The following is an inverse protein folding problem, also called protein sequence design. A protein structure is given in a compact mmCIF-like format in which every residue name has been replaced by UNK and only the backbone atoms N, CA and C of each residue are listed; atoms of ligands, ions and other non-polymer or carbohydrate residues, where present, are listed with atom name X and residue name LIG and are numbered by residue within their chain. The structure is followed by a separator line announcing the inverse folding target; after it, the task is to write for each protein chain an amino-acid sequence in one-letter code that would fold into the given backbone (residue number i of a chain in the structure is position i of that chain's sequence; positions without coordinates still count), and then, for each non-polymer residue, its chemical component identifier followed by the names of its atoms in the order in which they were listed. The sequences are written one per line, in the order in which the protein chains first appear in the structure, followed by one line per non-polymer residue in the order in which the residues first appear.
data_IF_887149455443
#
_entry.id   IF_887149455443
#
_cell.length_a   1.000
_cell.length_b   1.000
_cell.length_c   1.000
_cell.angle_alpha   90.00
_cell.angle_beta   90.00
_cell.angle_gamma   90.00
#
_symmetry.space_group_name_H-M   'P 1'
#
loop_
_entity.id
_entity.type
_entity.pdbx_description
1 polymer ?
#
# COMPACT_ATOMS: atom_id res chain seq x y z
N UNK A 1 0.72 22.41 -16.57
CA UNK A 1 2.02 21.93 -17.51
C UNK A 1 2.04 20.29 -17.53
N UNK A 2 1.84 19.93 -18.61
CA UNK A 2 1.39 18.35 -19.04
C UNK A 2 3.33 17.38 -19.00
N UNK A 3 3.25 16.33 -18.06
CA UNK A 3 4.18 15.85 -18.28
C UNK A 3 4.21 14.92 -19.59
N UNK A 4 5.51 14.83 -19.86
CA UNK A 4 5.76 14.12 -21.62
C UNK A 4 5.97 12.71 -21.54
N UNK A 5 5.27 11.70 -22.20
CA UNK A 5 5.98 9.97 -21.91
C UNK A 5 7.55 10.36 -22.58
N UNK A 6 8.61 9.74 -22.14
CA UNK A 6 9.93 9.22 -22.80
C UNK A 6 10.23 8.04 -22.57
N UNK A 7 11.16 7.59 -23.11
CA UNK A 7 12.32 6.38 -22.97
C UNK A 7 14.10 6.65 -22.36
N UNK A 8 14.10 8.02 -22.11
CA UNK A 8 15.38 8.45 -21.45
C UNK A 8 15.76 8.37 -20.06
N UNK A 9 15.26 6.44 -19.79
CA UNK A 9 15.57 6.29 -18.42
C UNK A 9 16.90 6.64 -17.95
N UNK A 10 18.08 7.25 -18.65
CA UNK A 10 19.42 7.48 -18.08
C UNK A 10 19.02 8.96 -17.63
N UNK A 11 18.38 10.12 -18.42
CA UNK A 11 18.35 11.18 -18.22
C UNK A 11 17.34 11.78 -16.62
N UNK A 12 16.50 10.79 -16.65
CA UNK A 12 15.41 10.46 -16.05
C UNK A 12 15.94 10.28 -14.28
N UNK A 13 16.70 9.03 -14.45
CA UNK A 13 17.35 8.48 -13.17
C UNK A 13 18.55 9.69 -13.00
N UNK A 14 19.39 10.48 -13.45
CA UNK A 14 20.24 11.16 -13.17
C UNK A 14 19.82 12.68 -12.73
N UNK A 15 18.76 13.25 -13.51
CA UNK A 15 17.51 14.04 -12.69
C UNK A 15 17.18 13.54 -11.20
N UNK A 16 16.33 12.24 -11.02
CA UNK A 16 15.79 12.35 -9.79
C UNK A 16 16.49 11.71 -8.57
N UNK A 17 17.55 11.05 -8.80
CA UNK A 17 18.74 11.00 -7.97
C UNK A 17 19.48 12.53 -7.47
N UNK A 18 19.37 13.73 -7.81
CA UNK A 18 19.52 14.67 -7.13
C UNK A 18 18.25 15.71 -6.58
N UNK A 19 17.22 14.75 -6.00
CA UNK A 19 16.09 15.32 -5.37
C UNK A 19 16.85 15.38 -4.10
N UNK A 20 15.75 15.96 -3.24
CA UNK A 20 16.32 15.79 -1.53
C UNK A 20 16.16 14.67 -1.27
N UNK A 21 15.15 14.16 -0.97
CA UNK A 21 14.69 13.11 -0.89
C UNK A 21 14.77 11.53 -2.04
N UNK A 22 15.57 11.05 -2.23
CA UNK A 22 15.88 10.07 -3.63
C UNK A 22 14.98 9.26 -3.19
N UNK A 23 14.41 8.87 -4.46
CA UNK A 23 12.85 7.95 -4.79
C UNK A 23 13.14 6.97 -5.32
N UNK A 24 14.25 6.05 -4.17
CA UNK A 24 14.80 4.78 -4.29
C UNK A 24 13.62 3.64 -5.24
N UNK A 25 12.48 3.58 -5.26
CA UNK A 25 11.26 2.71 -5.44
C UNK A 25 11.28 3.29 -7.04
N UNK A 26 11.19 4.05 -7.15
CA UNK A 26 10.79 5.29 -8.75
C UNK A 26 12.36 4.29 -9.81
N UNK A 27 12.87 4.76 -8.91
CA UNK A 27 14.70 4.35 -9.97
C UNK A 27 14.53 3.00 -9.88
N UNK A 28 14.47 2.21 -9.26
CA UNK A 28 14.54 0.87 -9.33
C UNK A 28 13.12 0.49 -10.23
N UNK A 29 11.93 0.55 -10.55
CA UNK A 29 10.93 0.14 -11.78
C UNK A 29 11.67 0.78 -12.69
N UNK A 30 12.38 2.14 -12.62
CA UNK A 30 12.90 2.50 -14.24
C UNK A 30 13.75 1.66 -14.79
N UNK A 31 14.98 0.97 -13.33
CA UNK A 31 16.22 0.37 -14.29
C UNK A 31 15.66 -0.94 -14.20
N UNK A 32 14.74 -1.88 -14.21
CA UNK A 32 14.44 -3.22 -14.09
C UNK A 32 13.06 -3.64 -14.73
N UNK A 33 12.49 -2.53 -15.19
CA UNK A 33 11.12 -3.19 -16.19
C UNK A 33 11.48 -1.83 -17.34
N UNK A 34 10.20 -1.85 -18.28
CA UNK A 34 10.62 -1.59 -19.73
C UNK A 34 9.13 -0.53 -19.98
N UNK A 35 8.73 -0.22 -18.34
CA UNK A 35 7.40 0.17 -18.51
C UNK A 35 7.37 1.94 -18.84
N UNK A 36 6.10 2.32 -19.37
CA UNK A 36 5.29 3.56 -19.31
C UNK A 36 5.83 4.77 -18.81
N UNK A 37 6.33 5.39 -19.04
CA UNK A 37 7.17 6.46 -18.23
C UNK A 37 6.69 8.12 -18.38
N UNK A 38 6.47 8.96 -17.83
CA UNK A 38 6.03 10.05 -18.01
C UNK A 38 6.53 10.74 -17.48
N UNK A 39 7.29 11.98 -17.63
CA UNK A 39 8.91 13.00 -17.02
C UNK A 39 8.29 14.50 -17.20
N UNK A 40 8.34 15.22 -16.48
CA UNK A 40 8.45 17.15 -17.26
C UNK A 40 10.03 17.70 -16.35
N UNK A 41 10.47 17.89 -17.44
CA UNK A 41 12.02 18.32 -17.33
C UNK A 41 12.13 19.35 -16.40
N UNK A 42 11.58 20.24 -16.72
CA UNK A 42 11.57 21.45 -16.12
C UNK A 42 11.42 21.33 -14.40
N UNK A 43 10.04 20.93 -13.21
CA UNK A 43 10.04 20.20 -12.26
C UNK A 43 10.98 18.97 -12.18
N UNK A 44 11.47 17.93 -12.69
CA UNK A 44 11.93 16.68 -12.28
C UNK A 44 11.14 16.24 -12.16
N UNK A 45 9.46 16.21 -12.26
CA UNK A 45 8.73 15.07 -11.64
C UNK A 45 8.20 14.04 -12.95
N UNK A 46 8.42 12.77 -12.45
CA UNK A 46 7.98 11.28 -13.10
C UNK A 46 6.83 10.74 -12.13
N UNK A 47 6.32 9.75 -13.21
CA UNK A 47 5.35 9.30 -13.34
C UNK A 47 5.55 7.79 -14.37
N UNK A 48 5.46 6.46 -13.25
CA UNK A 48 6.14 5.45 -14.01
C UNK A 48 4.65 4.34 -13.94
N UNK A 49 4.08 3.85 -14.46
CA UNK A 49 2.77 2.57 -14.28
C UNK A 49 3.69 1.66 -14.34
N UNK A 50 3.44 0.51 -13.33
CA UNK A 50 3.94 -0.92 -13.19
C UNK A 50 2.79 -1.47 -12.93
N UNK A 51 1.86 -2.35 -13.96
CA UNK A 51 0.59 -3.10 -13.27
C UNK A 51 -0.58 -1.72 -12.56
N UNK A 52 -0.77 -2.10 -11.44
CA UNK A 52 -2.05 -1.57 -10.73
C UNK A 52 -0.80 -0.35 -10.24
N UNK A 53 -0.10 -0.46 -9.99
CA UNK A 53 0.94 0.76 -8.83
C UNK A 53 1.54 1.65 -10.17
N UNK A 54 1.44 2.84 -9.55
CA UNK A 54 1.69 4.17 -10.01
C UNK A 54 3.04 4.64 -8.99
N UNK A 55 4.47 4.83 -9.68
CA UNK A 55 5.46 4.92 -8.96
C UNK A 55 6.07 6.54 -9.34
N UNK A 56 5.41 7.27 -8.26
CA UNK A 56 5.75 8.82 -8.41
C UNK A 56 6.34 9.57 -7.84
N UNK A 57 6.91 10.88 -8.26
CA UNK A 57 8.09 11.59 -7.60
C UNK A 57 7.75 13.00 -7.91
N UNK A 58 8.24 14.38 -7.46
CA UNK A 58 8.13 15.81 -7.53
C UNK A 58 6.94 16.31 -7.38
N UNK A 59 7.21 17.43 -8.06
CA UNK A 59 6.04 18.69 -8.04
C UNK A 59 4.80 18.16 -7.70
N UNK A 60 3.84 18.64 -6.92
CA UNK A 60 3.12 18.36 -6.73
C UNK A 60 2.00 18.51 -7.88
N UNK A 61 2.04 19.62 -8.04
CA UNK A 61 1.00 20.08 -8.94
C UNK A 61 0.71 19.63 -10.30
N UNK A 62 2.47 19.48 -11.24
CA UNK A 62 2.07 18.65 -11.84
C UNK A 62 2.39 17.17 -11.86
N UNK A 63 2.30 16.54 -10.70
CA UNK A 63 1.56 15.22 -10.23
C UNK A 63 0.11 15.25 -10.31
N UNK A 64 -0.46 16.12 -9.63
CA UNK A 64 -1.78 16.18 -9.74
C UNK A 64 -2.44 16.18 -10.95
N UNK A 65 -1.84 17.15 -11.78
CA UNK A 65 -1.98 17.69 -13.43
C UNK A 65 -2.47 16.62 -14.16
N UNK A 66 -1.20 16.01 -13.82
CA UNK A 66 -1.30 14.46 -14.98
C UNK A 66 -2.02 13.05 -14.51
N UNK A 67 -2.33 13.20 -12.87
CA UNK A 67 -3.68 12.46 -12.48
C UNK A 67 -4.91 12.63 -13.38
N UNK A 68 -5.50 14.23 -13.25
CA UNK A 68 -6.25 14.55 -13.51
C UNK A 68 -6.56 14.74 -15.27
N UNK A 69 -5.81 14.57 -15.77
CA UNK A 69 -5.92 14.28 -17.11
C UNK A 69 -6.20 12.69 -17.55
N UNK A 70 -6.01 11.81 -16.49
CA UNK A 70 -6.53 10.03 -16.80
C UNK A 70 -7.87 10.04 -16.72
N UNK A 71 -8.52 8.89 -17.14
CA UNK A 71 -9.77 8.76 -16.98
C UNK A 71 -10.39 8.07 -15.70
N UNK A 72 -11.53 8.42 -15.52
CA UNK A 72 -11.34 7.86 -14.14
C UNK A 72 -11.63 6.29 -13.50
N UNK A 73 -11.37 5.97 -12.74
CA UNK A 73 -11.10 4.51 -12.52
C UNK A 73 -10.17 4.42 -10.57
N UNK A 74 -9.71 3.60 -11.02
CA UNK A 74 -8.82 3.34 -9.60
C UNK A 74 -7.62 3.20 -9.81
N UNK A 75 -6.71 3.85 -8.65
CA UNK A 75 -5.34 4.17 -8.87
C UNK A 75 -4.46 3.66 -7.90
N UNK A 76 -3.60 2.74 -8.03
CA UNK A 76 -2.60 2.48 -6.96
C UNK A 76 -1.08 3.14 -6.89
N UNK A 77 -1.00 3.64 -5.66
CA UNK A 77 0.23 4.05 -5.50
C UNK A 77 1.28 3.48 -4.61
N UNK A 78 2.44 3.55 -5.10
CA UNK A 78 4.12 2.88 -4.27
C UNK A 78 4.58 3.73 -3.74
N UNK A 79 5.10 3.37 -2.46
CA UNK A 79 5.96 4.60 -1.45
C UNK A 79 6.07 5.68 -1.94
N UNK A 80 4.95 6.21 -2.10
CA UNK A 80 5.05 8.05 -2.16
C UNK A 80 5.32 8.89 -1.11
N UNK A 81 6.14 9.75 -0.98
CA UNK A 81 6.85 10.63 -0.39
C UNK A 81 5.39 11.39 0.11
N UNK A 82 5.57 11.46 1.49
CA UNK A 82 4.35 11.69 2.50
C UNK A 82 3.73 13.17 1.93
N UNK A 83 4.04 13.70 2.00
CA UNK A 83 3.32 15.37 1.25
C UNK A 83 3.09 15.35 -0.23
N UNK A 84 3.77 14.58 -0.91
CA UNK A 84 3.39 14.79 -2.20
C UNK A 84 1.90 13.31 -2.51
N UNK A 85 1.83 12.25 -1.49
CA UNK A 85 0.81 11.30 -1.22
C UNK A 85 -0.18 12.18 -0.71
N UNK A 86 0.14 13.02 0.50
CA UNK A 86 -1.46 13.96 0.59
C UNK A 86 -2.17 14.81 -0.47
N UNK A 87 -1.17 15.16 -1.39
CA UNK A 87 -1.46 16.12 -2.15
C UNK A 87 -2.50 15.20 -3.36
N UNK A 88 -2.06 14.11 -3.07
CA UNK A 88 -2.95 13.72 -4.44
C UNK A 88 -4.02 12.68 -3.80
N UNK A 89 -3.83 12.31 -2.59
CA UNK A 89 -5.41 11.39 -1.81
C UNK A 89 -6.26 12.57 -1.35
N UNK A 90 -5.71 13.67 -1.18
CA UNK A 90 -6.56 15.22 -0.41
C UNK A 90 -8.18 15.17 -1.41
N UNK A 91 -8.14 15.30 -2.59
CA UNK A 91 -8.83 15.08 -3.62
C UNK A 91 -9.53 14.01 -3.87
N UNK A 92 -9.80 13.07 -3.93
CA UNK A 92 -9.73 11.82 -4.37
C UNK A 92 -10.46 10.58 -2.66
N UNK A 93 -11.41 10.19 -2.98
CA UNK A 93 -11.71 8.65 -2.31
C UNK A 93 -10.75 7.64 -1.86
N UNK A 94 -9.83 7.64 -0.99
CA UNK A 94 -9.13 6.87 -0.22
C UNK A 94 -9.53 5.27 -0.39
N UNK A 95 -9.02 4.43 -1.63
CA UNK A 95 -9.69 3.01 -1.60
C UNK A 95 -9.01 1.64 -0.57
N UNK A 96 -7.59 2.48 -0.29
CA UNK A 96 -7.05 1.61 0.57
C UNK A 96 -5.50 2.68 0.95
N UNK A 97 -5.28 2.48 2.85
CA UNK A 97 -4.15 3.44 2.61
C UNK A 97 -2.92 2.31 3.48
N UNK A 98 -1.86 1.86 3.42
CA UNK A 98 -1.11 1.41 4.03
C UNK A 98 0.21 2.17 4.72
N UNK A 99 0.15 3.22 5.99
CA UNK A 99 0.93 3.81 6.19
C UNK A 99 2.59 3.11 6.52
N UNK A 100 3.68 3.57 5.71
CA UNK A 100 4.78 2.79 5.66
C UNK A 100 6.13 4.12 5.54
N UNK A 101 7.05 3.13 6.38
CA UNK A 101 7.99 4.31 6.61
C UNK A 101 9.31 3.84 5.83
N UNK A 102 9.99 4.17 5.19
CA UNK A 102 11.06 3.67 4.71
C UNK A 102 12.34 3.73 5.30
N UNK A 103 13.45 3.12 5.58
CA UNK A 103 14.63 2.73 5.54
C UNK A 103 15.92 2.48 5.11
N UNK A 104 17.02 3.53 4.96
CA UNK A 104 17.65 3.48 4.42
C UNK A 104 19.31 2.89 5.14
N UNK A 105 19.68 2.09 4.26
CA UNK A 105 21.02 1.86 4.26
C UNK A 105 22.22 2.44 4.16
N UNK A 106 22.89 3.51 5.39
CA UNK A 106 23.36 4.55 5.06
C UNK A 106 25.23 3.85 5.21
N UNK A 107 26.25 3.73 4.23
CA UNK A 107 27.53 3.43 3.81
C UNK A 107 28.27 3.46 5.24
N UNK A 108 27.75 4.06 6.26
CA UNK A 108 29.09 4.11 7.29
C UNK A 108 28.21 3.41 8.75
N UNK A 109 27.16 2.53 8.79
CA UNK A 109 26.90 2.07 10.23
C UNK A 109 27.61 0.89 10.77
N UNK A 110 27.78 -0.24 10.23
CA UNK A 110 27.90 -1.04 10.53
C UNK A 110 29.12 -2.18 9.28
N UNK A 111 30.69 -2.55 10.19
CA UNK A 111 31.31 -3.37 9.57
C UNK A 111 30.82 -5.12 8.79
N UNK A 112 29.68 -4.95 7.91
CA UNK A 112 28.92 -6.57 7.72
C UNK A 112 29.78 -7.61 7.53
N UNK A 113 30.91 -6.84 6.39
CA UNK A 113 31.98 -8.24 6.29
C UNK A 113 32.39 -9.12 7.71
N UNK A 114 32.55 -8.02 8.49
CA UNK A 114 33.26 -8.37 9.73
C UNK A 114 32.09 -9.55 10.20
N UNK A 115 30.85 -8.58 10.62
CA UNK A 115 29.72 -9.27 10.87
C UNK A 115 29.23 -10.71 10.45
N UNK A 116 29.36 -11.07 9.31
CA UNK A 116 29.35 -12.27 8.62
C UNK A 116 29.81 -13.47 8.92
N UNK A 117 31.43 -13.40 8.88
CA UNK A 117 32.00 -14.23 9.59
C UNK A 117 31.84 -14.68 10.77
N UNK A 118 30.99 -14.07 11.78
CA UNK A 118 30.24 -14.68 12.63
C UNK A 118 29.17 -15.26 12.61
N UNK A 119 28.62 -15.58 11.12
CA UNK A 119 27.68 -15.91 11.06
C UNK A 119 27.49 -17.83 11.58
N UNK A 120 26.84 -18.19 11.92
CA UNK A 120 26.73 -19.72 12.17
C UNK A 120 25.99 -20.20 11.89
N UNK A 121 25.44 -19.71 10.63
CA UNK A 121 24.77 -20.70 9.58
C UNK A 121 25.35 -20.32 8.05
N UNK A 122 25.34 -20.93 7.30
CA UNK A 122 25.35 -21.24 5.64
C UNK A 122 23.92 -20.46 5.26
N UNK A 123 24.61 -19.58 4.67
CA UNK A 123 23.73 -18.71 3.69
C UNK A 123 24.03 -18.66 2.04
N UNK A 124 23.07 -19.60 1.44
CA UNK A 124 22.76 -19.39 0.46
C UNK A 124 21.80 -18.38 -0.26
N UNK A 125 21.90 -18.27 -1.79
CA UNK A 125 21.28 -18.04 -2.80
C UNK A 125 19.29 -18.84 -2.68
N UNK A 126 18.84 -17.98 -2.87
CA UNK A 126 17.28 -18.89 -2.66
C UNK A 126 17.32 -19.65 -3.96
N UNK A 127 17.38 -20.98 -4.21
CA UNK A 127 17.48 -21.18 -5.50
C UNK A 127 15.26 -21.28 -6.08
N UNK A 128 16.00 -21.57 -7.54
CA UNK A 128 14.50 -21.49 -8.17
C UNK A 128 13.45 -22.60 -8.12
N UNK A 129 13.97 -23.34 -7.27
CA UNK A 129 12.83 -24.62 -6.93
C UNK A 129 11.79 -24.17 -5.72
N UNK A 130 12.34 -23.11 -5.07
CA UNK A 130 11.49 -22.65 -3.68
C UNK A 130 10.14 -21.21 -4.17
N UNK A 131 10.45 -21.25 -5.43
CA UNK A 131 9.56 -20.15 -5.79
C UNK A 131 7.79 -20.36 -5.55
N UNK A 132 7.72 -21.50 -5.94
CA UNK A 132 6.35 -22.23 -5.27
C UNK A 132 6.37 -22.26 -3.79
N UNK A 133 7.09 -23.07 -3.36
CA UNK A 133 6.46 -22.67 -1.64
C UNK A 133 6.90 -21.38 -1.03
N UNK A 134 7.48 -20.38 -1.44
CA UNK A 134 7.28 -19.45 -0.96
C UNK A 134 6.35 -18.76 -1.36
N UNK A 135 5.66 -18.16 -2.67
CA UNK A 135 4.17 -18.14 -3.43
C UNK A 135 3.10 -18.77 -2.34
N UNK A 136 3.18 -20.11 -2.26
CA UNK A 136 1.83 -20.61 -1.26
C UNK A 136 2.07 -20.29 -0.22
N UNK A 137 3.48 -19.57 0.81
CA UNK A 137 3.05 -18.74 2.04
C UNK A 137 3.20 -17.24 2.31
N UNK A 138 2.69 -16.58 0.71
CA UNK A 138 2.77 -15.26 0.79
C UNK A 138 1.32 -15.18 1.08
N UNK A 139 1.10 -14.37 1.90
CA UNK A 139 0.19 -13.20 2.80
C UNK A 139 -0.45 -12.65 1.59
N UNK A 140 -0.24 -12.03 0.94
CA UNK A 140 -1.04 -11.57 -0.44
C UNK A 140 -0.60 -12.12 -1.67
N UNK A 141 -0.95 -13.11 -1.66
CA UNK A 141 -1.04 -14.36 -3.04
C UNK A 141 -1.88 -14.29 -3.48
N UNK A 142 -1.88 -13.95 -4.84
CA UNK A 142 -2.74 -13.63 -6.13
C UNK A 142 -2.02 -13.93 -7.54
N UNK A 143 -2.98 -14.12 -8.52
CA UNK A 143 -2.88 -14.01 -9.89
C UNK A 143 -1.19 -13.16 -10.35
N UNK A 144 -0.32 -13.93 -10.43
CA UNK A 144 1.16 -13.69 -10.69
C UNK A 144 1.85 -13.45 -9.93
N UNK A 145 1.82 -14.05 -8.48
CA UNK A 145 2.91 -14.26 -7.51
C UNK A 145 3.85 -14.92 -7.93
N UNK A 146 3.21 -15.43 -7.99
CA UNK A 146 4.58 -17.03 -8.57
C UNK A 146 5.81 -16.63 -9.34
N UNK A 147 5.23 -16.06 -10.74
CA UNK A 147 5.75 -15.65 -11.58
C UNK A 147 7.03 -14.29 -11.14
N UNK A 148 6.40 -13.15 -9.87
CA UNK A 148 7.02 -12.23 -9.59
C UNK A 148 8.42 -12.60 -9.03
N UNK A 149 7.92 -14.25 -8.22
CA UNK A 149 9.07 -14.36 -7.39
C UNK A 149 10.01 -15.23 -8.07
N UNK A 150 9.49 -16.02 -8.71
CA UNK A 150 10.73 -16.68 -9.80
C UNK A 150 11.66 -15.09 -10.47
N UNK A 151 11.01 -14.15 -11.36
CA UNK A 151 11.61 -13.30 -11.73
C UNK A 151 12.55 -12.63 -10.51
N UNK A 152 12.22 -12.00 -9.15
CA UNK A 152 12.90 -11.77 -8.62
C UNK A 152 14.59 -12.56 -7.97
N UNK A 153 14.31 -14.32 -8.35
CA UNK A 153 15.26 -15.27 -7.81
C UNK A 153 15.92 -15.33 -8.80
N UNK A 154 15.23 -14.70 -10.13
CA UNK A 154 16.40 -15.11 -11.49
C UNK A 154 17.08 -13.84 -11.87
N UNK A 155 16.86 -12.33 -11.57
CA UNK A 155 17.37 -11.34 -11.83
C UNK A 155 17.78 -10.56 -10.42
N UNK A 156 17.94 -10.56 -9.06
CA UNK A 156 17.98 -9.94 -7.97
C UNK A 156 18.53 -10.70 -7.02
N UNK A 157 19.68 -9.96 -6.60
CA UNK A 157 19.87 -11.29 -4.95
C UNK A 157 19.16 -11.35 -4.10
N UNK A 158 19.49 -12.38 -3.84
CA UNK A 158 18.73 -13.42 -2.44
C UNK A 158 19.10 -13.28 -1.57
N UNK A 159 19.06 -14.32 -0.46
CA UNK A 159 19.65 -14.79 0.45
C UNK A 159 18.33 -16.03 1.23
N UNK A 160 19.05 -16.96 1.80
CA UNK A 160 18.25 -18.20 1.99
C UNK A 160 19.13 -18.59 3.25
N UNK A 161 18.72 -19.13 4.58
CA UNK A 161 18.81 -20.11 6.06
C UNK A 161 18.37 -21.29 5.43
N UNK A 162 18.92 -22.73 5.49
CA UNK A 162 18.19 -23.82 5.85
C UNK A 162 18.55 -24.54 6.81
N UNK A 163 17.44 -24.73 7.59
CA UNK A 163 17.76 -25.76 8.62
C UNK A 163 16.89 -27.13 8.84
N UNK A 164 17.68 -27.86 9.17
CA UNK A 164 16.52 -29.54 8.78
C UNK A 164 16.06 -29.59 7.49
N UNK A 165 16.97 -29.54 6.88
CA UNK A 165 16.56 -29.63 4.82
C UNK A 165 15.34 -28.58 4.92
N UNK A 166 15.48 -27.85 5.50
CA UNK A 166 13.67 -26.68 5.04
C UNK A 166 14.35 -25.19 5.06
N UNK A 167 13.39 -24.48 3.82
CA UNK A 167 14.28 -23.17 3.92
C UNK A 167 13.39 -22.62 4.91
N UNK A 168 14.20 -22.33 5.74
CA UNK A 168 13.79 -21.78 7.37
C UNK A 168 13.86 -19.94 7.47
N UNK A 169 14.57 -19.53 6.40
CA UNK A 169 14.48 -18.21 6.55
C UNK A 169 15.18 -17.69 5.20
N UNK A 170 14.66 -16.50 4.24
CA UNK A 170 14.72 -16.23 3.09
C UNK A 170 14.62 -14.64 3.18
N UNK A 171 15.02 -14.08 2.21
CA UNK A 171 14.91 -12.44 1.60
C UNK A 171 15.08 -12.52 0.01
N UNK A 172 13.97 -11.57 -0.41
CA UNK A 172 14.37 -11.26 -1.66
C UNK A 172 14.34 -9.94 -2.04
N UNK A 173 14.45 -9.55 -3.02
CA UNK A 173 14.48 -7.89 -3.73
C UNK A 173 13.10 -7.94 -4.65
N UNK A 174 12.74 -6.64 -4.25
CA UNK A 174 11.28 -6.47 -5.62
C UNK A 174 11.95 -6.02 -6.61
N UNK A 175 11.17 -5.84 -7.53
CA UNK A 175 11.32 -4.80 -8.62
C UNK A 175 12.25 -3.41 -9.05
N UNK A 176 11.56 -3.16 -7.64
CA UNK A 176 11.80 -1.65 -7.46
C UNK A 176 12.85 -1.38 -6.86
N UNK A 177 13.72 -2.77 -6.80
CA UNK A 177 15.00 -2.49 -5.80
C UNK A 177 14.82 -2.51 -3.76
N UNK A 178 13.17 -2.42 -3.32
CA UNK A 178 13.43 -2.57 -2.15
C UNK A 178 13.62 -3.78 -1.60
N UNK A 179 13.82 -3.80 -0.36
CA UNK A 179 14.14 -5.41 0.30
C UNK A 179 12.99 -6.01 0.63
N UNK A 180 12.32 -7.17 0.61
CA UNK A 180 10.95 -7.60 0.83
C UNK A 180 11.37 -9.13 0.19
N UNK A 181 9.95 -9.24 0.37
CA UNK A 181 9.56 -10.86 0.93
C UNK A 181 10.07 -11.69 1.86
N UNK A 182 10.51 -10.88 2.69
CA UNK A 182 11.00 -11.46 3.83
C UNK A 182 10.15 -12.21 4.75
N UNK A 183 11.11 -13.52 5.19
CA UNK A 183 9.95 -14.73 5.86
C UNK A 183 11.09 -15.64 6.83
N UNK A 184 10.66 -16.07 8.09
CA UNK A 184 11.27 -17.02 9.33
C UNK A 184 9.81 -18.01 9.72
N UNK A 185 10.55 -18.70 8.75
CA UNK A 185 9.33 -19.70 9.65
C UNK A 185 9.18 -19.55 10.88
N UNK A 186 7.89 -20.04 11.44
CA UNK A 186 7.19 -19.72 13.14
C UNK A 186 8.35 -20.73 13.70
N UNK A 187 8.36 -22.20 13.34
CA UNK A 187 9.31 -22.92 14.18
C UNK A 187 10.98 -22.60 14.02
N UNK A 188 11.17 -21.77 13.56
CA UNK A 188 12.83 -21.23 13.28
C UNK A 188 12.94 -19.80 13.82
N UNK A 189 12.12 -19.28 14.60
CA UNK A 189 11.79 -17.61 14.77
C UNK A 189 12.55 -17.76 16.21
N UNK A 190 13.17 -16.67 16.40
CA UNK A 190 13.58 -16.22 17.48
C UNK A 190 15.57 -16.58 17.20
N UNK A 191 15.80 -17.08 16.71
CA UNK A 191 17.50 -17.63 16.03
C UNK A 191 18.39 -16.87 15.11
N UNK A 192 18.08 -15.65 15.17
CA UNK A 192 18.25 -14.76 14.44
C UNK A 192 18.72 -14.77 13.04
N UNK A 193 17.98 -15.68 12.32
CA UNK A 193 18.19 -15.96 10.98
C UNK A 193 17.15 -14.65 10.38
N UNK A 194 16.50 -14.18 10.29
CA UNK A 194 16.12 -12.71 9.38
C UNK A 194 17.71 -11.69 9.70
N UNK A 195 18.06 -11.72 10.98
CA UNK A 195 19.07 -11.22 11.06
C UNK A 195 20.11 -10.88 10.27
N UNK A 196 20.77 -12.68 9.99
CA UNK A 196 21.70 -12.41 9.24
C UNK A 196 21.60 -12.68 8.00
N UNK A 197 20.25 -13.44 6.96
CA UNK A 197 19.89 -13.08 5.40
C UNK A 197 19.37 -11.52 5.14
N UNK A 198 19.77 -10.87 6.62
CA UNK A 198 19.28 -9.36 5.90
C UNK A 198 20.71 -8.57 5.74
N UNK A 199 21.34 -8.93 6.67
CA UNK A 199 23.10 -8.72 6.56
C UNK A 199 23.72 -9.33 5.22
N UNK A 200 23.58 -10.04 4.93
CA UNK A 200 23.95 -10.61 3.68
C UNK A 200 23.16 -10.56 2.20
N UNK A 201 22.14 -10.13 2.40
CA UNK A 201 21.13 -9.09 1.27
C UNK A 201 21.80 -7.62 1.55
N UNK A 202 21.97 -6.95 2.30
CA UNK A 202 23.06 -6.06 2.50
C UNK A 202 24.27 -5.86 2.05
N UNK A 203 24.82 -6.94 2.09
CA UNK A 203 26.24 -7.06 1.54
C UNK A 203 26.29 -6.94 -0.17
N UNK A 204 25.26 -7.84 -0.58
CA UNK A 204 24.97 -8.35 -1.87
C UNK A 204 24.77 -7.27 -2.84
N UNK A 205 23.96 -6.28 -2.21
CA UNK A 205 23.29 -5.45 -2.81
C UNK A 205 24.50 -3.83 -2.61
N UNK A 206 25.25 -3.72 -1.35
CA UNK A 206 26.00 -2.44 -1.35
C UNK A 206 27.39 -2.81 -2.39
N UNK A 207 27.53 -4.54 -2.72
CA UNK A 207 28.49 -5.13 -4.03
C UNK A 207 28.51 -4.52 -5.01
N UNK A 208 26.69 -4.38 -5.12
CA UNK A 208 26.32 -4.35 -6.76
C UNK A 208 26.30 -2.34 -6.80
N UNK A 209 26.55 -1.87 -6.24
CA UNK A 209 26.91 -0.18 -5.97
C UNK A 209 25.47 0.22 -5.79
N UNK A 210 23.90 -0.65 -5.13
CA UNK A 210 22.68 -0.23 -5.19
C UNK A 210 22.82 0.36 -3.41
N UNK A 211 21.60 1.35 -3.32
CA UNK A 211 20.96 1.75 -2.35
C UNK A 211 20.44 0.83 -1.66
N UNK A 212 20.41 -0.16 -0.58
CA UNK A 212 19.90 -0.86 0.01
C UNK A 212 18.67 -0.03 0.52
N UNK A 213 17.16 -0.74 0.74
CA UNK A 213 15.96 -0.22 1.54
C UNK A 213 15.12 -1.00 1.73
N UNK A 214 14.61 -0.36 2.56
CA UNK A 214 13.05 -1.51 3.07
C UNK A 214 11.68 -0.22 3.31
N UNK A 215 10.86 -0.68 2.90
CA UNK A 215 9.47 0.12 3.47
C UNK A 215 9.13 -1.12 4.31
N UNK A 216 8.63 -0.36 5.46
CA UNK A 216 8.02 -0.75 6.42
C UNK A 216 6.81 -0.21 6.95
N UNK A 217 5.53 -1.10 7.16
CA UNK A 217 4.39 -0.81 7.62
C UNK A 217 4.87 -0.41 9.14
N UNK A 218 4.32 0.62 9.44
CA UNK A 218 4.37 1.28 11.14
C UNK A 218 3.53 0.54 11.95
N UNK A 219 2.71 -0.88 11.46
CA UNK A 219 2.30 -1.92 12.53
C UNK A 219 3.22 -3.13 12.67
N UNK A 220 4.51 -2.85 11.86
CA UNK A 220 5.91 -4.17 12.10
C UNK A 220 6.69 -3.54 13.01
N UNK A 221 6.61 -3.41 14.24
CA UNK A 221 7.84 -3.47 14.84
C UNK A 221 8.83 -4.09 14.90
N UNK A 222 8.44 -5.60 14.82
CA UNK A 222 9.34 -6.54 14.38
C UNK A 222 10.61 -6.27 13.65
N UNK A 223 10.17 -5.83 12.42
CA UNK A 223 11.03 -5.46 10.81
C UNK A 223 11.88 -3.86 11.37
N UNK A 224 10.75 -2.96 12.19
CA UNK A 224 11.84 -2.03 12.21
C UNK A 224 12.98 -1.88 13.29
N UNK A 225 12.62 -3.00 14.11
CA UNK A 225 13.88 -3.49 14.90
C UNK A 225 14.66 -4.29 14.43
N UNK A 226 14.27 -5.13 13.48
CA UNK A 226 15.49 -5.78 12.68
C UNK A 226 16.32 -4.60 11.99
N UNK A 227 15.27 -3.86 11.10
CA UNK A 227 16.17 -2.81 9.80
C UNK A 227 17.37 -1.91 11.08
N UNK A 228 16.55 -1.25 12.39
CA UNK A 228 17.54 -0.47 12.74
C UNK A 228 18.96 -1.59 13.32
N UNK A 229 18.79 -2.84 13.86
CA UNK A 229 19.64 -3.71 14.51
C UNK A 229 21.17 -3.75 13.48
N UNK A 230 20.46 -3.83 12.14
CA UNK A 230 21.40 -3.92 10.66
C UNK A 230 21.70 -3.08 10.21
N UNK A 231 21.65 -1.78 11.11
CA UNK A 231 22.13 -0.30 10.61
C UNK A 231 21.49 0.24 9.13
N UNK A 232 20.58 0.07 8.73
CA UNK A 232 19.24 1.44 8.63
C UNK A 232 18.89 2.43 9.61
N UNK A 233 18.67 3.07 8.67
CA UNK A 233 18.31 4.69 9.44
C UNK A 233 16.85 4.89 8.15
N UNK A 234 16.15 4.82 9.58
CA UNK A 234 14.40 5.85 9.01
C UNK A 234 14.96 7.10 8.10
N UNK A 235 14.19 7.32 6.86
CA UNK A 235 14.48 8.36 6.24
C UNK A 235 13.20 9.03 6.16
N UNK A 236 12.34 8.49 5.61
CA UNK A 236 10.85 9.43 5.27
C UNK A 236 9.40 8.38 5.78
N UNK A 237 8.58 8.88 5.40
CA UNK A 237 7.42 8.67 5.81
C UNK A 237 6.76 8.13 3.90
N UNK A 238 6.72 7.13 3.59
CA UNK A 238 6.44 6.70 2.25
C UNK A 238 4.66 5.76 2.06
N UNK A 239 3.76 6.50 2.56
CA UNK A 239 2.71 5.34 2.43
C UNK A 239 2.18 4.36 1.00
N UNK A 240 2.21 3.75 1.08
CA UNK A 240 1.39 2.60 0.17
C UNK A 240 0.04 3.38 -0.01
N UNK A 241 -1.02 3.43 -1.31
CA UNK A 241 -2.35 3.92 -0.98
C UNK A 241 -3.09 3.44 -2.35
N UNK A 242 -4.28 3.48 -2.44
CA UNK A 242 -5.22 3.31 -3.71
C UNK A 242 -6.16 4.38 -3.55
N UNK A 243 -6.29 5.03 -4.33
CA UNK A 243 -7.52 5.79 -4.80
C UNK A 243 -8.42 5.98 -5.42
N UNK A 244 -9.74 5.95 -5.90
CA UNK A 244 -10.86 6.06 -6.68
C UNK A 244 -10.40 7.74 -7.54
N UNK A 245 -10.20 7.80 -8.71
CA UNK A 245 -10.50 8.80 -9.69
C UNK A 245 -12.34 9.04 -10.07
N UNK A 246 -12.59 10.36 -9.96
CA UNK A 246 -14.16 10.03 -9.85
C UNK A 246 -15.16 10.08 -9.08
N UNK A 247 -16.57 9.88 -9.83
CA UNK A 247 -17.45 9.00 -8.57
C UNK A 247 -18.20 8.18 -9.09
N UNK A 248 -17.66 7.05 -8.74
CA UNK A 248 -18.40 5.51 -9.23
C UNK A 248 -19.93 5.40 -9.08
N UNK A 249 -20.54 5.40 -10.58
CA UNK A 249 -21.91 5.35 -10.20
C UNK A 249 -22.84 4.36 -9.03
N UNK A 250 -21.57 3.31 -8.60
CA UNK A 250 -22.54 2.50 -7.45
C UNK A 250 -22.61 3.27 -5.98
N UNK A 251 -22.47 4.85 -6.18
CA UNK A 251 -22.10 5.37 -4.77
C UNK A 251 -23.82 6.40 -4.71
N UNK A 252 -24.04 5.94 -6.27
CA UNK A 252 -25.64 6.56 -6.31
C UNK A 252 -26.30 5.86 -6.04
N UNK A 253 -26.24 4.63 -5.87
CA UNK A 253 -27.23 3.39 -6.09
C UNK A 253 -26.97 3.07 -4.16
N UNK A 254 -28.11 2.36 -4.03
CA UNK A 254 -27.62 1.32 -2.84
C UNK A 254 -27.72 -0.03 -3.14
N UNK A 255 -26.70 -0.60 -4.40
CA UNK A 255 -26.42 -2.11 -4.65
C UNK A 255 -24.75 -2.68 -4.02
N UNK A 256 -25.31 -2.99 -2.55
CA UNK A 256 -24.05 -4.14 -2.60
C UNK A 256 -24.31 -5.02 -2.92
N UNK A 257 -23.56 -5.22 -4.10
CA UNK A 257 -24.01 -6.68 -4.80
C UNK A 257 -23.79 -7.96 -4.27
N UNK A 258 -24.60 -8.52 -4.62
CA UNK A 258 -23.66 -9.87 -3.89
C UNK A 258 -22.44 -10.61 -4.56
N UNK A 259 -21.73 -10.51 -4.05
CA UNK A 259 -20.58 -10.94 -4.54
C UNK A 259 -19.10 -10.54 -3.21
N UNK A 260 -18.67 -11.12 -2.36
CA UNK A 260 -18.08 -10.83 -1.11
C UNK A 260 -16.56 -10.63 -1.30
N UNK A 261 -16.42 -8.72 -1.46
CA UNK A 261 -15.28 -8.26 -1.73
C UNK A 261 -15.45 -6.96 -1.09
N UNK A 262 -14.83 -6.02 -0.47
CA UNK A 262 -14.99 -5.00 0.54
C UNK A 262 -13.52 -4.00 0.47
N UNK A 263 -14.13 -2.91 0.00
CA UNK A 263 -13.10 -1.17 -0.01
C UNK A 263 -13.43 -0.70 1.50
N UNK A 264 -11.89 -0.39 1.63
CA UNK A 264 -11.89 0.60 2.95
C UNK A 264 -11.87 1.82 2.87
N UNK A 265 -12.69 2.89 3.50
CA UNK A 265 -12.12 4.21 3.37
C UNK A 265 -12.28 4.57 4.75
N UNK A 266 -11.65 5.79 5.54
CA UNK A 266 -11.46 5.89 6.55
C UNK A 266 -12.78 7.17 7.00
N UNK A 267 -13.03 7.32 7.86
CA UNK A 267 -14.32 8.54 8.14
C UNK A 267 -13.44 9.75 8.28
N UNK A 268 -12.24 10.10 8.59
CA UNK A 268 -11.10 11.08 8.62
C UNK A 268 -10.81 11.93 6.89
N UNK A 269 -11.19 10.18 5.93
CA UNK A 269 -10.99 11.07 4.98
C UNK A 269 -12.19 11.54 4.13
N UNK A 270 -13.12 10.52 4.87
CA UNK A 270 -14.78 11.38 4.31
C UNK A 270 -14.80 12.88 4.74
N UNK A 271 -14.27 13.34 6.07
CA UNK A 271 -14.14 14.65 6.45
C UNK A 271 -13.62 15.81 5.75
N UNK A 272 -12.14 15.24 5.10
CA UNK A 272 -11.68 16.36 4.48
C UNK A 272 -11.86 17.06 3.17
N UNK A 273 -13.36 16.37 2.55
CA UNK A 273 -13.52 16.69 1.24
C UNK A 273 -14.87 17.82 1.32
N UNK A 274 -14.81 19.24 0.40
CA UNK A 274 -15.85 19.74 0.18
C UNK A 274 -17.45 18.99 -0.47
N UNK A 275 -17.00 18.09 -1.02
CA UNK A 275 -17.92 17.27 -1.94
C UNK A 275 -18.61 16.33 -1.02
N UNK A 276 -18.47 16.28 0.57
CA UNK A 276 -19.16 16.02 1.47
C UNK A 276 -20.33 16.97 2.02
N UNK A 277 -20.29 18.13 1.41
CA UNK A 277 -21.24 19.37 1.37
C UNK A 277 -22.58 18.49 1.29
N UNK A 278 -23.42 18.30 1.99
CA UNK A 278 -24.56 17.19 2.21
C UNK A 278 -25.36 18.45 2.28
N UNK A 279 -26.64 18.57 1.48
CA UNK A 279 -27.81 19.37 1.86
C UNK A 279 -28.66 18.91 1.61
N UNK A 280 -28.73 17.54 1.90
CA UNK A 280 -29.77 16.33 2.40
C UNK A 280 -30.41 16.67 3.27
N UNK A 281 -31.77 15.75 4.02
CA UNK A 281 -32.52 16.40 4.97
C UNK A 281 -31.46 15.78 6.42
N UNK A 282 -31.64 16.51 7.68
CA UNK A 282 -30.60 16.50 8.70
C UNK A 282 -31.03 14.71 9.04
N UNK A 283 -30.42 13.54 9.10
CA UNK A 283 -29.79 12.34 9.53
C UNK A 283 -29.71 12.55 10.73
N UNK A 284 -30.42 12.38 12.01
CA UNK A 284 -29.86 12.27 13.41
C UNK A 284 -29.69 10.38 13.68
N UNK A 285 -28.30 10.45 14.37
CA UNK A 285 -28.56 9.21 14.56
C UNK A 285 -28.82 9.04 16.51
N UNK A 286 -29.68 7.89 16.21
CA UNK A 286 -30.13 7.60 17.93
C UNK A 286 -29.72 6.34 18.49
N UNK A 287 -28.58 6.16 19.72
CA UNK A 287 -27.91 5.05 20.23
C UNK A 287 -29.46 4.31 21.13
N UNK A 288 -29.12 3.05 20.83
CA UNK A 288 -30.04 2.05 21.36
C UNK A 288 -29.49 0.87 21.12
N UNK A 289 -29.12 0.78 22.80
CA UNK A 289 -28.41 -0.42 23.09
C UNK A 289 -27.07 -0.27 22.28
N UNK A 290 -26.06 -1.02 22.02
CA UNK A 290 -24.98 -1.18 21.41
C UNK A 290 -25.22 -0.82 19.81
N UNK A 291 -26.15 -0.52 19.37
CA UNK A 291 -26.65 -0.04 18.14
C UNK A 291 -26.90 1.57 17.87
N UNK A 292 -26.64 2.08 16.42
CA UNK A 292 -27.42 3.63 16.13
C UNK A 292 -27.87 2.99 14.88
N UNK A 293 -29.32 4.04 15.23
CA UNK A 293 -30.52 4.56 14.40
C UNK A 293 -30.20 5.85 13.81
N UNK A 294 -30.04 5.41 12.13
CA UNK A 294 -30.48 6.86 11.41
C UNK A 294 -31.71 6.89 11.41
N UNK A 295 -32.42 8.12 11.66
CA UNK A 295 -33.80 8.44 11.51
C UNK A 295 -33.82 9.89 10.92
N UNK A 296 -34.17 10.87 9.53
CA UNK A 296 -34.60 11.73 9.32
C UNK A 296 -35.56 12.13 9.94
N UNK A 297 -35.18 13.85 9.92
CA UNK A 297 -36.22 14.47 10.74
C UNK A 297 -37.47 15.03 9.98
N UNK A 298 -37.30 14.58 8.80
CA UNK A 298 -38.53 14.92 7.84
C UNK A 298 -39.42 14.47 7.57
N UNK A 299 -39.19 12.33 7.74
CA UNK A 299 -39.94 11.81 7.71
C UNK A 299 -40.53 10.78 9.09
N UNK A 300 -41.78 11.30 9.89
CA UNK A 300 -42.45 10.89 11.10
C UNK A 300 -41.29 9.73 11.69
N UNK A 301 -40.30 9.78 12.14
CA UNK A 301 -39.29 8.43 12.63
C UNK A 301 -38.97 7.25 11.62
N UNK A 302 -39.22 7.36 10.69
CA UNK A 302 -38.97 6.35 10.18
C UNK A 302 -37.43 5.94 10.17
N UNK A 303 -36.97 4.68 10.38
CA UNK A 303 -35.81 4.52 10.43
C UNK A 303 -35.34 3.94 8.90
N UNK A 304 -33.84 4.61 8.61
CA UNK A 304 -33.76 4.73 7.37
C UNK A 304 -32.49 3.44 7.34
N UNK A 305 -31.37 3.67 8.11
CA UNK A 305 -30.68 2.74 8.46
C UNK A 305 -30.50 2.63 9.65
N UNK A 306 -29.35 1.58 10.46
CA UNK A 306 -28.45 1.06 11.33
C UNK A 306 -26.99 0.50 11.11
N UNK A 307 -26.35 1.27 12.23
CA UNK A 307 -25.05 0.62 12.41
C UNK A 307 -24.98 -0.40 13.46
N UNK A 308 -25.05 -1.24 13.61
CA UNK A 308 -25.14 -2.74 14.22
C UNK A 308 -23.91 -3.02 14.79
N UNK A 309 -23.50 -3.22 15.82
CA UNK A 309 -21.93 -3.78 16.16
C UNK A 309 -21.64 -5.51 15.64
N UNK A 310 -20.69 -5.97 15.27
CA UNK A 310 -20.13 -7.26 15.07
C UNK A 310 -20.38 -8.36 16.19
N UNK A 311 -20.20 -9.59 15.89
CA UNK A 311 -20.01 -10.26 17.18
C UNK A 311 -18.76 -9.91 18.32
N UNK A 312 -17.49 -9.69 16.98
CA UNK A 312 -16.47 -9.40 18.04
C UNK A 312 -16.31 -8.03 18.85
N UNK A 313 -17.47 -7.06 18.68
CA UNK A 313 -17.95 -5.52 18.77
C UNK A 313 -16.48 -4.73 18.38
N UNK A 314 -15.90 -5.33 17.23
CA UNK A 314 -14.63 -4.28 17.02
C UNK A 314 -14.96 -3.67 15.92
N UNK A 315 -16.08 -4.16 15.57
CA UNK A 315 -17.23 -3.58 13.84
C UNK A 315 -18.30 -3.27 13.95
N UNK A 316 -18.75 -1.89 13.43
CA UNK A 316 -19.77 -2.00 12.94
C UNK A 316 -20.79 -2.39 11.64
N UNK A 317 -21.57 -2.50 11.57
CA UNK A 317 -22.11 -3.45 10.02
C UNK A 317 -23.55 -2.61 9.96
N UNK A 318 -23.64 -1.42 8.90
CA UNK A 318 -23.95 -0.99 8.13
C UNK A 318 -25.48 -1.57 7.74
N UNK A 319 -26.97 -1.60 8.09
CA UNK A 319 -27.66 -2.28 7.50
C UNK A 319 -28.82 -1.04 7.14
N UNK A 320 -28.94 -1.19 6.00
CA UNK A 320 -30.47 -1.09 5.24
C UNK A 320 -31.80 -1.29 6.01
N UNK A 321 -32.62 0.04 6.27
CA UNK A 321 -34.17 -0.32 6.30
C UNK A 321 -34.52 -0.51 4.80
N UNK A 322 -36.11 -1.35 5.10
CA UNK A 322 -36.40 -1.00 3.88
C UNK A 322 -37.35 0.29 3.39
N UNK A 323 -37.44 0.83 2.17
CA UNK A 323 -37.91 1.78 1.90
C UNK A 323 -36.80 3.17 2.25
N UNK A 324 -36.20 3.41 2.64
CA UNK A 324 -34.09 4.06 2.54
C UNK A 324 -34.20 4.28 1.13
N UNK A 325 -34.71 5.72 1.14
CA UNK A 325 -33.83 6.20 -0.05
C UNK A 325 -32.89 7.01 -0.63
N UNK A 326 -32.32 7.32 0.96
CA UNK A 326 -30.19 7.53 0.76
C UNK A 326 -29.31 6.60 -0.23
N UNK A 327 -28.75 7.19 -0.99
CA UNK A 327 -27.20 6.88 -1.53
C UNK A 327 -26.65 6.34 -0.58
N UNK A 328 -25.84 5.79 -0.98
CA UNK A 328 -24.23 5.30 -0.20
C UNK A 328 -23.74 6.39 0.45
N UNK A 329 -23.30 7.19 -0.82
CA UNK A 329 -22.64 8.73 -0.37
C UNK A 329 -23.51 9.02 1.20
N UNK A 330 -24.70 9.68 0.72
CA UNK A 330 -25.66 10.13 1.48
C UNK A 330 -25.14 9.68 3.25
N UNK A 331 -25.25 8.27 2.90
CA UNK A 331 -25.36 7.40 4.38
C UNK A 331 -24.14 7.11 4.53
N UNK A 332 -22.84 7.60 4.05
CA UNK A 332 -21.58 7.95 4.38
C UNK A 332 -20.76 8.93 4.78
N UNK A 333 -21.67 10.14 4.48
CA UNK A 333 -21.93 11.73 4.70
C UNK A 333 -21.84 11.53 6.17
N UNK A 334 -23.13 11.28 6.37
CA UNK A 334 -23.74 11.21 7.61
C UNK A 334 -23.40 10.59 9.01
N UNK A 335 -23.04 9.52 8.24
CA UNK A 335 -21.58 8.37 10.17
C UNK A 335 -20.47 9.31 9.88
N UNK A 336 -19.72 9.58 8.71
CA UNK A 336 -18.57 10.65 8.44
C UNK A 336 -18.93 11.83 9.68
N UNK A 337 -20.13 12.62 9.59
CA UNK A 337 -20.55 13.70 10.35
C UNK A 337 -20.60 13.39 11.87
N UNK A 338 -21.18 12.80 11.68
CA UNK A 338 -21.89 12.37 13.22
C UNK A 338 -20.97 11.74 14.29
N UNK A 339 -20.37 10.38 13.76
CA UNK A 339 -19.19 9.86 14.45
C UNK A 339 -18.02 10.83 14.85
N UNK A 340 -16.99 11.27 15.77
CA UNK A 340 -16.41 12.08 16.39
C UNK A 340 -14.75 11.35 16.03
N UNK A 341 -14.56 9.98 16.06
CA UNK A 341 -13.60 9.47 15.57
C UNK A 341 -13.04 9.54 14.43
N UNK A 342 -12.22 9.86 14.48
CA UNK A 342 -11.40 10.13 12.99
C UNK A 342 -10.67 8.89 12.69
N UNK A 343 -10.52 7.82 13.70
CA UNK A 343 -9.50 6.73 12.87
C UNK A 343 -10.63 5.44 12.39
N UNK A 344 -12.01 5.94 12.81
CA UNK A 344 -12.91 4.84 11.95
C UNK A 344 -12.93 4.54 10.86
N UNK A 345 -12.79 3.30 10.33
CA UNK A 345 -12.47 2.74 8.58
C UNK A 345 -14.11 2.01 8.50
N UNK A 346 -14.48 2.23 7.26
CA UNK A 346 -15.67 2.17 6.79
C UNK A 346 -15.22 0.56 5.68
N UNK A 347 -16.30 -0.76 5.75
CA UNK A 347 -15.76 -1.43 4.76
C UNK A 347 -16.95 -1.79 3.95
N UNK A 348 -17.01 -1.49 2.72
CA UNK A 348 -17.95 -1.46 1.87
C UNK A 348 -18.02 -2.75 0.89
N UNK A 349 -19.09 -3.29 0.45
CA UNK A 349 -19.19 -4.29 -0.77
C UNK A 349 -18.52 -3.76 -1.97
N UNK A 350 -18.12 -4.73 -2.82
CA UNK A 350 -17.61 -3.80 -4.36
C UNK A 350 -18.03 -5.14 -5.30
N UNK A 351 -17.71 -4.92 -6.77
CA UNK A 351 -18.27 -5.27 -7.69
C UNK A 351 -16.93 -6.55 -8.52
N UNK A 352 -17.06 -7.72 -8.33
CA UNK A 352 -15.83 -8.13 -8.23
C UNK A 352 -15.59 -8.46 -9.87
N UNK A 353 -16.28 -7.98 -10.93
CA UNK A 353 -15.73 -7.58 -11.67
C UNK A 353 -14.87 -6.10 -11.93
N UNK A 354 -14.40 -5.34 -10.98
CA UNK A 354 -13.18 -4.92 -10.78
C UNK A 354 -12.02 -5.26 -10.43
N UNK A 355 -11.75 -6.91 -10.25
CA UNK A 355 -11.30 -8.04 -9.96
C UNK A 355 -9.99 -7.75 -11.11
N UNK A 356 -8.91 -7.37 -10.99
CA UNK A 356 -7.50 -7.63 -11.51
C UNK A 356 -7.58 -5.98 -12.45
N UNK A 357 -8.90 -5.04 -12.41
CA UNK A 357 -8.67 -4.03 -12.68
C UNK A 357 -7.81 -2.52 -11.62
N UNK A 358 -8.58 -3.23 -10.22
CA UNK A 358 -8.14 -2.38 -9.04
C UNK A 358 -6.99 -4.04 -8.11
N UNK A 359 -5.98 -3.40 -8.40
CA UNK A 359 -5.29 -3.78 -7.71
C UNK A 359 -5.37 -3.35 -5.98
N UNK A 360 -5.24 -4.69 -5.48
CA UNK A 360 -5.79 -4.36 -3.87
C UNK A 360 -5.61 -5.35 -2.87
N UNK A 361 -5.29 -5.08 -1.59
CA UNK A 361 -5.38 -6.07 -0.47
C UNK A 361 -6.10 -6.75 -0.10
N UNK A 362 -6.79 -7.91 -0.93
CA UNK A 362 -7.52 -8.63 -0.65
C UNK A 362 -7.54 -9.58 0.38
N UNK A 363 -8.58 -8.96 1.61
CA UNK A 363 -8.89 -9.76 2.77
C UNK A 363 -9.76 -10.74 2.33
N UNK A 364 -9.11 -12.47 1.77
CA UNK A 364 -9.86 -13.40 2.28
C UNK A 364 -10.04 -13.99 3.32
N UNK A 365 -11.32 -14.00 3.84
CA UNK A 365 -11.63 -14.74 4.93
C UNK A 365 -11.28 -16.12 4.87
#
# INVERSE_FOLDING_TARGET
MTMKETEDKIKVIERVKKSKLVPHNVIGIIENTDDKMHFDETTGSVWVEHGYFNYVTGDHDVICGHLQSREDGFYGFSAVEGELAKAIYKDHFLHWCEPTERYVYGQHSVDIDALLKDCPYEIVNVPMGEAQGIDDRYEYQQEGSLERFKDAILNRPTSAIYLDGELASYVLVHEDHSIGYMFTLDKFRHKGLGYWVTLDILNKMTARGLTAFVEITMKNFKSQGLATKTGFVKEAYTPWFGIIKGFPDWFNTWNPIDGESFIFTSLAQLRFKDHLSWQGDEIQFVKKEDAYLAISKGDAGMMRFSLTPEASKEAYVLKRSEGCRHTLLEILSAIAMFFPEQNASLVMPYDLSLEGRIGGFWIKR
#
